data_IF_244716599065
#
_entry.id   IF_244716599065
#
_cell.length_a   1.000
_cell.length_b   1.000
_cell.length_c   1.000
_cell.angle_alpha   90.00
_cell.angle_beta   90.00
_cell.angle_gamma   90.00
#
_symmetry.space_group_name_H-M   'P 1'
#
loop_
_entity.id
_entity.type
_entity.pdbx_description
1 polymer ?
#
# COMPACT_ATOMS: atom_id res chain seq x y z
N UNK A 1 -12.09 -12.10 -6.06
CA UNK A 1 -10.85 -12.69 -6.14
C UNK A 1 -9.33 -12.26 -6.58
N UNK A 2 -8.27 -11.07 -6.07
CA UNK A 2 -7.10 -10.98 -6.42
C UNK A 2 -6.32 -11.48 -6.48
N UNK A 3 -5.48 -12.06 -7.74
CA UNK A 3 -4.67 -13.02 -7.66
C UNK A 3 -3.49 -11.54 -8.15
N UNK A 4 -2.40 -11.59 -7.36
CA UNK A 4 -1.06 -10.73 -7.50
C UNK A 4 -0.65 -11.09 -8.98
N UNK A 5 -0.67 -12.23 -9.45
CA UNK A 5 -0.25 -12.99 -10.86
C UNK A 5 -0.86 -11.62 -12.03
N UNK A 6 -1.68 -10.73 -11.57
CA UNK A 6 -1.55 -9.45 -13.26
C UNK A 6 -0.30 -8.43 -12.39
N UNK A 7 0.70 -9.13 -12.23
CA UNK A 7 1.92 -8.11 -11.67
C UNK A 7 2.49 -7.09 -13.07
N UNK A 8 1.65 -6.21 -13.59
CA UNK A 8 1.70 -4.94 -13.76
C UNK A 8 2.95 -3.84 -13.11
N UNK A 9 3.63 -2.99 -13.69
CA UNK A 9 4.54 -2.32 -12.88
C UNK A 9 4.27 -1.61 -12.00
N UNK A 10 3.04 -1.32 -11.74
CA UNK A 10 2.68 -0.83 -10.56
C UNK A 10 1.72 -1.48 -9.17
N UNK A 11 2.03 -2.70 -8.96
CA UNK A 11 2.18 -3.86 -8.38
C UNK A 11 3.31 -3.81 -8.00
N UNK A 12 4.42 -4.16 -8.65
CA UNK A 12 5.69 -4.90 -8.06
C UNK A 12 6.90 -3.35 -8.01
N UNK A 13 6.87 -2.34 -9.07
CA UNK A 13 7.77 -1.67 -8.73
C UNK A 13 7.03 0.00 -7.90
N UNK A 14 5.80 0.25 -7.48
CA UNK A 14 5.47 0.83 -6.65
C UNK A 14 6.17 1.07 -5.03
N UNK A 15 6.83 2.41 -4.93
CA UNK A 15 7.27 2.56 -3.81
C UNK A 15 6.46 2.27 -2.43
N UNK A 16 4.99 2.43 -2.91
CA UNK A 16 4.41 1.89 -1.60
C UNK A 16 2.98 1.38 -2.32
N UNK A 17 2.33 0.37 -1.93
CA UNK A 17 1.58 -0.41 -2.63
C UNK A 17 -0.02 -0.20 -1.47
N UNK A 18 -1.00 0.43 -1.76
CA UNK A 18 -2.36 0.77 -1.05
C UNK A 18 -3.22 -0.83 -1.33
N UNK A 19 -3.60 -1.29 -0.51
CA UNK A 19 -4.70 -2.05 -0.67
C UNK A 19 -6.27 -1.47 0.05
N UNK A 20 -6.97 -0.96 -0.87
CA UNK A 20 -7.86 -0.08 -0.35
C UNK A 20 -9.40 -1.01 -0.07
N UNK A 21 -10.45 -0.47 0.04
CA UNK A 21 -11.82 -1.08 0.68
C UNK A 21 -11.44 -2.53 1.56
N UNK A 22 -10.74 -2.81 2.25
CA UNK A 22 -10.74 -4.32 2.97
C UNK A 22 -12.12 -4.84 3.49
N UNK A 23 -12.79 -3.89 4.04
CA UNK A 23 -14.17 -3.61 4.70
C UNK A 23 -14.77 -4.71 3.92
N UNK A 24 -14.85 -5.14 2.24
CA UNK A 24 -15.61 -5.13 1.91
C UNK A 24 -14.71 -6.48 1.15
N UNK A 25 -13.85 -7.38 1.69
CA UNK A 25 -13.62 -8.55 1.65
C UNK A 25 -14.45 -9.69 1.97
N UNK A 26 -15.04 -9.83 3.14
CA UNK A 26 -16.20 -11.02 3.94
C UNK A 26 -17.43 -10.94 2.42
N UNK A 27 -17.74 -9.70 1.86
CA UNK A 27 -18.73 -9.85 0.58
C UNK A 27 -18.38 -9.96 -0.31
N UNK A 28 -17.08 -10.22 -1.06
CA UNK A 28 -16.79 -10.57 -2.16
C UNK A 28 -15.77 -12.04 -2.42
N UNK A 29 -15.90 -12.36 -1.33
CA UNK A 29 -14.86 -13.59 -1.55
C UNK A 29 -13.71 -13.42 -1.04
N UNK A 30 -13.01 -12.32 -0.92
CA UNK A 30 -11.10 -11.93 -1.07
C UNK A 30 -10.75 -11.99 0.28
N UNK A 31 -9.77 -13.25 0.32
CA UNK A 31 -8.71 -13.29 1.34
C UNK A 31 -7.44 -12.50 1.87
N UNK A 32 -7.65 -11.63 2.56
CA UNK A 32 -7.03 -10.69 3.17
C UNK A 32 -5.62 -11.04 3.26
N UNK A 33 -5.35 -12.65 4.22
CA UNK A 33 -4.35 -13.23 4.08
C UNK A 33 -3.50 -13.56 2.73
N UNK A 34 -4.17 -14.44 1.89
CA UNK A 34 -3.75 -14.39 0.43
C UNK A 34 -2.96 -13.24 0.12
N UNK A 35 -3.96 -12.28 -0.18
CA UNK A 35 -3.19 -10.80 -0.71
C UNK A 35 -1.87 -10.40 -0.17
N UNK A 36 -1.84 -10.94 1.10
CA UNK A 36 -0.53 -10.24 2.37
C UNK A 36 0.19 -11.10 1.82
N UNK A 37 0.07 -12.41 1.82
CA UNK A 37 1.43 -13.23 1.33
C UNK A 37 1.84 -12.40 0.08
N UNK A 38 0.79 -12.57 -1.28
CA UNK A 38 0.98 -12.52 -2.46
C UNK A 38 1.84 -11.50 -2.89
N UNK A 39 1.44 -10.22 -1.77
CA UNK A 39 2.20 -8.66 -2.17
C UNK A 39 3.00 -8.62 -1.71
N UNK A 40 3.59 -9.14 -0.76
CA UNK A 40 5.01 -9.76 -0.13
C UNK A 40 6.07 -10.56 -0.60
N UNK A 41 5.71 -11.59 -1.73
CA UNK A 41 6.60 -12.12 -2.37
C UNK A 41 6.22 -11.45 -4.07
N UNK A 42 5.40 -10.90 -4.33
CA UNK A 42 5.56 -10.18 -5.57
C UNK A 42 6.40 -9.05 -5.56
N UNK A 43 6.43 -8.16 -4.50
CA UNK A 43 6.86 -7.05 -3.75
C UNK A 43 8.46 -7.01 -3.21
N UNK A 44 9.49 -8.29 -3.03
CA UNK A 44 10.13 -8.72 -2.43
C UNK A 44 10.43 -8.10 -0.96
N UNK A 45 9.06 -7.99 -0.42
CA UNK A 45 9.22 -7.08 0.62
C UNK A 45 8.76 -6.12 0.54
N UNK A 46 8.62 -5.21 -0.22
CA UNK A 46 8.61 -4.04 -0.18
C UNK A 46 6.99 -3.05 0.20
N UNK A 47 6.93 -2.43 0.76
CA UNK A 47 5.77 -1.58 1.34
C UNK A 47 4.65 -1.81 1.26
N UNK A 48 3.49 -2.23 2.17
CA UNK A 48 2.24 -2.46 1.58
C UNK A 48 1.43 -1.83 3.02
N UNK A 49 0.20 -1.59 2.57
CA UNK A 49 -0.75 -1.06 3.83
C UNK A 49 -2.07 -1.47 3.04
N UNK A 50 -2.97 -1.85 4.05
CA UNK A 50 -3.85 -2.52 3.56
C UNK A 50 -5.03 -1.56 4.51
N UNK A 51 -6.06 -1.15 4.18
CA UNK A 51 -6.45 0.25 4.49
C UNK A 51 -8.12 -0.22 4.12
N UNK A 52 -8.94 0.81 4.76
CA UNK A 52 -10.48 0.66 4.72
C UNK A 52 -10.48 2.33 5.08
N UNK A 53 -10.27 3.14 3.74
CA UNK A 53 -10.64 4.55 4.19
C UNK A 53 -11.77 5.20 4.78
N UNK A 54 -12.84 4.50 4.33
CA UNK A 54 -14.04 4.74 5.26
C UNK A 54 -14.15 4.53 6.20
N UNK A 55 -13.60 3.79 6.86
CA UNK A 55 -13.36 3.82 8.25
C UNK A 55 -11.94 4.24 9.14
N UNK A 56 -11.19 4.97 8.60
CA UNK A 56 -10.31 5.66 8.85
C UNK A 56 -9.06 4.34 8.74
N UNK A 57 -9.04 3.79 8.45
CA UNK A 57 -7.90 2.06 8.73
C UNK A 57 -7.07 2.27 8.33
N UNK A 58 -6.04 2.26 8.40
CA UNK A 58 -4.62 2.36 7.81
C UNK A 58 -4.13 4.00 6.66
N UNK A 59 -5.35 4.70 7.39
CA UNK A 59 -5.45 5.90 6.80
C UNK A 59 -3.77 6.74 7.17
N UNK A 60 -3.39 6.80 8.43
CA UNK A 60 -2.28 7.01 9.12
C UNK A 60 -0.78 6.27 8.62
N UNK A 61 -1.12 5.34 8.72
CA UNK A 61 0.10 4.55 7.49
C UNK A 61 0.34 5.26 6.32
N UNK A 62 -0.17 5.14 5.49
CA UNK A 62 -0.26 5.72 3.92
C UNK A 62 0.35 7.35 4.34
N UNK A 63 -0.07 8.30 5.48
CA UNK A 63 0.12 9.62 5.20
C UNK A 63 1.81 9.58 6.34
N UNK A 64 2.16 8.89 7.05
CA UNK A 64 3.34 8.45 7.83
C UNK A 64 4.24 8.08 6.11
N UNK A 65 4.08 7.31 5.37
CA UNK A 65 4.88 6.71 4.66
C UNK A 65 5.08 8.19 3.35
N UNK A 66 4.78 8.98 3.04
CA UNK A 66 4.24 9.93 2.29
C UNK A 66 5.11 11.40 2.75
N UNK A 67 4.77 11.35 4.20
CA UNK A 67 5.61 12.31 4.78
C UNK A 67 7.43 11.47 4.44
N UNK A 68 7.18 10.62 5.09
CA UNK A 68 8.76 10.36 5.21
C UNK A 68 9.69 10.43 3.83
N UNK A 69 8.70 10.23 2.14
CA UNK A 69 9.34 9.95 0.88
C UNK A 69 9.22 11.36 0.87
N UNK A 70 8.64 12.45 1.24
CA UNK A 70 9.07 13.72 1.26
C UNK A 70 9.86 14.41 1.71
N UNK A 71 10.23 13.28 2.85
CA UNK A 71 12.02 14.24 3.87
C UNK A 71 12.62 13.31 2.87
N UNK A 72 12.81 12.54 2.64
CA UNK A 72 13.93 11.40 2.20
C UNK A 72 14.53 12.02 0.38
N UNK A 73 13.53 12.65 -0.07
CA UNK A 73 13.46 12.88 -1.55
C UNK A 73 14.23 14.84 -1.19
N UNK A 74 15.12 14.75 0.00
CA UNK A 74 15.47 16.42 -0.53
C UNK A 74 14.67 17.63 -0.44
N UNK A 75 13.15 17.45 -0.28
CA UNK A 75 12.41 18.20 -0.78
C UNK A 75 12.10 19.45 0.29
N UNK A 76 12.27 18.70 1.44
CA UNK A 76 12.11 19.52 3.12
C UNK A 76 13.36 20.69 2.83
N UNK A 77 14.79 20.45 2.40
CA UNK A 77 15.51 21.02 2.10
C UNK A 77 15.21 22.51 1.61
N UNK A 78 14.42 22.41 0.51
CA UNK A 78 14.11 22.94 -0.54
C UNK A 78 12.85 24.38 0.10
N UNK A 79 12.29 23.72 0.73
CA UNK A 79 10.94 24.74 1.54
C UNK A 79 11.48 25.21 2.76
N UNK A 80 12.58 25.16 3.19
CA UNK A 80 12.94 26.06 3.97
C UNK A 80 14.13 27.10 3.81
N UNK A 81 13.57 27.56 2.76
CA UNK A 81 14.53 28.84 1.91
C UNK A 81 13.87 29.79 1.43
#
# INVERSE_FOLDING_TARGET
>A
MMTTGKGGPGISQSDLLVVNKIDLAPHVGASLEVMRRDSDVMRDGGATVFTAVKHGTGVEAVVSFILAAWESSGAKKLSSV
#
